data_IF_357266483456
#
_entry.id   IF_357266483456
#
_cell.length_a   1.000
_cell.length_b   1.000
_cell.length_c   1.000
_cell.angle_alpha   90.00
_cell.angle_beta   90.00
_cell.angle_gamma   90.00
#
_symmetry.space_group_name_H-M   'P 1'
#
loop_
_entity.id
_entity.type
_entity.pdbx_description
1 polymer ?
#
# COMPACT_ATOMS: atom_id res chain seq x y z
N UNK A 1 -3.59 12.96 1.91
CA UNK A 1 -2.75 12.82 1.27
C UNK A 1 -2.59 11.12 1.10
N UNK A 2 -2.59 10.45 0.17
CA UNK A 2 -2.72 9.56 -0.58
C UNK A 2 -2.89 7.68 0.17
N UNK A 3 -2.30 7.73 1.09
CA UNK A 3 -2.15 6.81 2.08
C UNK A 3 -3.33 6.58 3.09
N UNK A 4 -4.50 7.86 3.24
CA UNK A 4 -5.09 8.05 4.00
C UNK A 4 -6.19 7.87 2.90
N UNK A 5 -6.34 7.83 1.46
CA UNK A 5 -7.51 7.40 0.63
C UNK A 5 -7.10 5.57 0.67
N UNK A 6 -6.31 5.31 0.56
CA UNK A 6 -5.75 3.71 0.30
C UNK A 6 -6.53 2.91 1.85
N UNK A 7 -6.01 3.85 3.23
CA UNK A 7 -5.89 2.68 4.19
C UNK A 7 -8.30 2.82 4.46
N UNK A 8 -9.02 3.97 3.90
CA UNK A 8 -10.05 4.28 3.55
C UNK A 8 -11.12 2.81 2.78
N UNK A 9 -9.97 2.09 1.84
CA UNK A 9 -10.27 1.18 0.93
C UNK A 9 -10.22 -0.39 1.96
N UNK A 10 -9.01 -0.10 2.52
CA UNK A 10 -8.82 -1.44 2.99
C UNK A 10 -9.79 -1.63 4.13
N UNK A 11 -9.66 -3.37 4.72
CA UNK A 11 -11.14 -4.00 5.55
C UNK A 11 -11.01 -2.79 6.60
N UNK A 12 -11.87 -2.66 7.36
CA UNK A 12 -11.86 -1.84 9.21
C UNK A 12 -11.10 -3.14 10.09
N UNK A 13 -11.20 -4.01 9.66
CA UNK A 13 -10.69 -5.32 10.90
C UNK A 13 -9.02 -5.52 10.67
N UNK A 14 -8.49 -4.77 9.62
CA UNK A 14 -7.11 -5.09 9.13
C UNK A 14 -6.32 -3.91 10.60
N UNK A 15 -5.49 -3.93 11.48
CA UNK A 15 -4.76 -3.27 12.19
C UNK A 15 -4.16 -2.13 11.12
N UNK A 16 -4.20 -1.42 10.98
CA UNK A 16 -3.40 -0.42 9.53
C UNK A 16 -3.29 1.24 9.90
N UNK A 17 -2.20 1.28 9.97
CA UNK A 17 -1.42 2.67 10.19
C UNK A 17 -0.92 3.25 9.02
N UNK A 18 -0.68 4.71 9.29
CA UNK A 18 -0.72 5.49 7.94
C UNK A 18 1.58 5.57 9.09
N UNK A 19 2.89 5.46 7.80
CA UNK A 19 3.65 5.89 8.12
C UNK A 19 4.38 4.23 8.60
N UNK A 20 5.51 4.37 9.57
CA UNK A 20 6.50 3.52 10.11
C UNK A 20 5.54 2.74 11.06
N UNK A 21 5.45 1.50 11.26
CA UNK A 21 5.08 0.55 11.88
C UNK A 21 5.53 0.78 13.53
N UNK A 22 4.85 0.48 14.16
CA UNK A 22 4.59 1.05 15.98
C UNK A 22 5.40 -0.07 16.30
N UNK A 23 5.34 -0.44 17.57
CA UNK A 23 6.36 -1.35 18.51
C UNK A 23 6.37 -2.56 17.72
N UNK A 24 8.08 -3.37 17.78
CA UNK A 24 8.16 -4.23 17.00
C UNK A 24 7.79 -5.31 17.29
N UNK A 25 6.80 -5.34 18.67
CA UNK A 25 6.32 -6.36 19.52
C UNK A 25 4.40 -6.28 19.27
N UNK A 26 4.14 -5.45 18.10
CA UNK A 26 2.94 -5.69 17.76
C UNK A 26 2.56 -5.89 16.71
N UNK A 27 1.13 -6.40 16.51
CA UNK A 27 1.12 -6.95 14.88
C UNK A 27 0.72 -5.43 14.54
N UNK A 28 0.65 -5.09 13.00
CA UNK A 28 0.90 -3.99 12.32
C UNK A 28 0.49 -4.19 10.79
N UNK A 29 -0.27 -2.92 10.35
CA UNK A 29 0.04 -2.73 8.65
C UNK A 29 0.56 -1.36 8.71
N UNK A 30 1.61 -1.34 8.33
CA UNK A 30 2.27 0.08 7.98
C UNK A 30 2.03 0.77 6.49
N UNK A 31 1.42 1.29 6.21
CA UNK A 31 1.43 2.65 4.69
C UNK A 31 2.52 3.69 4.66
N UNK A 32 3.09 3.13 3.55
CA UNK A 32 3.87 4.04 3.23
C UNK A 32 4.13 4.59 2.22
N UNK A 33 4.32 5.97 1.67
CA UNK A 33 3.94 6.83 0.61
C UNK A 33 5.41 7.17 0.39
N UNK A 34 6.26 6.80 -1.12
CA UNK A 34 6.85 7.35 -1.33
C UNK A 34 7.12 8.63 -2.85
N UNK A 35 7.17 8.87 -3.14
CA UNK A 35 7.77 9.52 -4.46
C UNK A 35 8.34 8.61 -5.49
N UNK A 36 7.55 8.56 -6.51
CA UNK A 36 7.51 7.38 -7.96
C UNK A 36 8.36 8.05 -8.76
N UNK A 37 7.70 7.66 -9.82
CA UNK A 37 8.00 8.24 -11.40
C UNK A 37 7.52 10.11 -11.26
N UNK A 38 7.90 11.24 -12.40
CA UNK A 38 7.66 11.89 -12.10
C UNK A 38 6.50 12.60 -12.58
N UNK A 39 5.75 13.48 -12.33
CA UNK A 39 4.12 13.72 -12.36
C UNK A 39 4.16 13.76 -13.85
N UNK A 40 3.44 13.75 -14.54
CA UNK A 40 2.55 13.53 -15.50
C UNK A 40 1.60 14.49 -16.08
N UNK A 41 1.69 15.38 -16.99
CA UNK A 41 0.67 16.22 -16.82
C UNK A 41 0.05 15.01 -18.34
N UNK A 42 -1.24 15.40 -18.53
CA UNK A 42 -2.04 14.85 -19.43
C UNK A 42 -2.16 15.39 -20.85
N UNK A 43 -1.89 15.67 -22.14
CA UNK A 43 -1.80 16.38 -22.75
C UNK A 43 -3.04 16.64 -23.93
N UNK A 44 -3.60 17.90 -23.48
CA UNK A 44 -4.90 18.09 -24.03
C UNK A 44 -5.85 18.08 -22.75
N UNK A 45 -5.39 18.15 -21.48
CA UNK A 45 -6.52 18.07 -20.37
C UNK A 45 -6.72 19.89 -20.29
N UNK A 46 -8.05 19.75 -19.85
CA UNK A 46 -8.57 21.30 -20.30
C UNK A 46 -9.15 21.47 -18.76
N UNK A 47 -8.55 20.82 -17.59
CA UNK A 47 -8.71 21.14 -16.31
C UNK A 47 -7.44 21.53 -15.74
N UNK A 48 -6.06 21.49 -16.38
CA UNK A 48 -4.98 21.41 -16.01
C UNK A 48 -4.35 20.09 -15.07
N UNK A 49 -5.20 19.22 -15.21
CA UNK A 49 -4.93 18.57 -14.36
C UNK A 49 -3.45 17.37 -14.07
N UNK A 50 -2.91 17.28 -13.29
CA UNK A 50 -1.47 16.62 -13.05
C UNK A 50 -1.87 15.10 -12.74
N UNK A 51 -1.25 14.13 -13.08
CA UNK A 51 -1.20 12.89 -12.56
C UNK A 51 0.09 12.40 -11.82
N UNK A 52 -0.24 11.59 -10.98
CA UNK A 52 1.30 12.02 -9.85
C UNK A 52 1.12 10.38 -9.76
N UNK A 53 2.56 10.12 -9.50
CA UNK A 53 2.45 8.28 -9.82
C UNK A 53 3.31 7.95 -8.57
N UNK A 54 3.30 8.15 -7.42
CA UNK A 54 3.66 7.64 -6.14
C UNK A 54 4.00 6.25 -6.19
N UNK A 55 4.73 6.07 -5.31
CA UNK A 55 4.82 4.52 -4.75
C UNK A 55 4.10 4.22 -3.18
N UNK A 56 3.36 3.19 -3.50
CA UNK A 56 2.90 2.64 -1.76
C UNK A 56 3.75 1.00 -1.43
N UNK A 57 4.27 1.82 -0.24
CA UNK A 57 4.82 0.34 0.69
C UNK A 57 4.01 -0.16 1.60
N UNK A 58 3.53 -1.10 0.95
CA UNK A 58 2.75 -1.74 2.27
C UNK A 58 3.64 -3.21 3.51
N UNK A 59 3.92 -2.50 4.61
CA UNK A 59 4.38 -3.41 5.43
C UNK A 59 3.75 -3.62 6.55
N UNK A 60 3.58 -5.46 6.45
CA UNK A 60 2.66 -6.24 7.49
C UNK A 60 3.70 -6.95 8.57
N UNK A 61 3.04 -7.15 9.90
CA UNK A 61 4.17 -7.79 10.90
C UNK A 61 2.76 -8.78 11.80
N UNK A 62 2.61 -9.96 11.60
CA UNK A 62 2.51 -10.64 12.79
C UNK A 62 2.80 -11.96 13.30
N UNK A 63 2.34 -12.14 14.36
CA UNK A 63 2.97 -13.54 15.18
C UNK A 63 2.72 -14.83 14.27
N UNK A 64 1.40 -14.68 13.66
CA UNK A 64 1.00 -16.13 12.91
C UNK A 64 1.38 -15.55 11.02
N UNK A 65 2.54 -16.72 11.00
CA UNK A 65 2.63 -17.02 9.62
C UNK A 65 0.97 -16.59 8.77
N UNK A 66 0.24 -17.38 9.04
CA UNK A 66 -1.01 -17.74 8.12
C UNK A 66 -1.95 -16.31 8.16
N UNK A 67 -2.33 -16.12 9.31
CA UNK A 67 -2.71 -14.90 9.80
C UNK A 67 -2.40 -13.60 8.59
N UNK A 68 -0.92 -13.46 8.18
CA UNK A 68 0.02 -12.42 7.69
C UNK A 68 -0.72 -13.10 6.04
N UNK A 69 -0.97 -14.28 5.86
CA UNK A 69 -1.03 -14.55 4.30
C UNK A 69 -2.15 -14.16 4.09
N UNK A 70 -3.34 -14.14 5.23
CA UNK A 70 -4.10 -13.47 4.86
C UNK A 70 -4.57 -12.13 4.51
N UNK A 71 -4.03 -12.01 5.07
CA UNK A 71 -3.97 -10.40 5.04
C UNK A 71 -3.32 -9.51 3.70
N UNK A 72 -1.91 -10.57 3.43
CA UNK A 72 -1.30 -10.20 2.29
C UNK A 72 -2.57 -10.64 1.10
N UNK A 73 -2.64 -11.70 0.99
CA UNK A 73 -4.47 -11.57 0.30
C UNK A 73 -5.29 -10.83 -0.17
N UNK A 74 -5.74 -10.48 1.06
CA UNK A 74 -7.06 -9.21 1.39
C UNK A 74 -6.05 -7.90 0.79
N UNK A 75 -5.11 -7.11 0.81
CA UNK A 75 -4.91 -6.42 0.52
C UNK A 75 -4.48 -6.19 -1.18
N UNK A 76 -3.51 -7.56 -1.32
CA UNK A 76 -3.54 -7.90 -2.83
C UNK A 76 -4.97 -7.55 -3.90
N UNK A 77 -6.01 -8.59 -3.23
CA UNK A 77 -7.22 -8.48 -3.65
C UNK A 77 -8.09 -7.05 -3.73
N UNK A 78 -8.13 -6.57 -2.83
CA UNK A 78 -8.60 -5.25 -2.86
C UNK A 78 -7.75 -3.71 -3.65
N UNK A 79 -6.45 -4.00 -3.56
CA UNK A 79 -5.81 -3.01 -4.33
C UNK A 79 -5.15 -3.31 -5.85
N UNK A 80 -4.82 -4.79 -5.74
CA UNK A 80 -4.70 -4.85 -7.29
C UNK A 80 -5.80 -4.26 -8.16
N UNK A 81 -5.55 -3.66 -9.12
CA UNK A 81 -5.70 -3.11 -10.35
C UNK A 81 -6.88 -2.04 -10.04
N UNK A 82 -7.16 -1.62 -8.28
CA UNK A 82 -8.24 -0.63 -8.22
C UNK A 82 -8.02 0.17 -8.87
N UNK A 83 -9.21 1.00 -9.18
CA UNK A 83 -9.70 2.29 -9.87
C UNK A 83 -10.99 2.91 -9.71
N UNK A 84 -10.66 3.94 -9.79
CA UNK A 84 -11.55 5.22 -9.39
C UNK A 84 -11.86 6.21 -9.99
N UNK A 85 -12.59 7.47 -9.57
CA UNK A 85 -12.29 8.49 -9.89
C UNK A 85 -11.40 9.50 -9.53
N UNK A 86 -10.38 9.15 -8.56
CA UNK A 86 -9.11 9.35 -8.09
C UNK A 86 -8.33 8.80 -8.30
N UNK A 87 -8.09 7.49 -8.41
CA UNK A 87 -6.98 6.48 -8.40
C UNK A 87 -7.01 5.94 -9.74
N UNK A 88 -6.56 6.45 -10.67
CA UNK A 88 -6.66 6.19 -12.35
C UNK A 88 -5.76 4.26 -12.32
N UNK A 89 -4.85 3.98 -12.01
CA UNK A 89 -4.80 2.77 -10.86
C UNK A 89 -3.60 2.65 -9.94
N UNK A 90 -3.65 1.18 -9.60
CA UNK A 90 -3.19 1.04 -8.67
C UNK A 90 -2.69 -0.83 -9.06
N UNK A 91 -0.91 -0.56 -9.26
CA UNK A 91 -0.99 -1.89 -9.42
C UNK A 91 0.58 -2.40 -8.50
N UNK A 92 0.16 -3.87 -8.39
CA UNK A 92 0.99 -4.68 -7.67
C UNK A 92 2.27 -4.39 -8.24
N UNK A 93 3.46 -4.28 -7.79
CA UNK A 93 4.83 -4.46 -8.42
C UNK A 93 5.37 -5.63 -7.86
N UNK A 94 5.59 -6.72 -8.87
CA UNK A 94 6.41 -8.10 -8.54
C UNK A 94 5.72 -8.55 -7.74
N UNK A 95 5.86 -9.31 -6.57
CA UNK A 95 5.22 -10.51 -6.04
C UNK A 95 5.31 -9.76 -4.27
N UNK A 96 4.18 -10.25 -3.44
CA UNK A 96 4.75 -9.78 -2.13
C UNK A 96 5.71 -10.77 -1.62
N UNK A 97 6.56 -10.31 -0.78
CA UNK A 97 8.03 -10.45 -0.39
C UNK A 97 7.86 -10.93 0.58
N UNK A 98 8.41 -11.74 1.58
CA UNK A 98 8.62 -12.60 3.07
C UNK A 98 9.85 -11.61 3.42
N UNK A 99 9.93 -10.97 4.34
CA UNK A 99 11.24 -10.71 4.84
C UNK A 99 12.17 -11.25 6.10
N UNK A 100 11.22 -12.13 6.71
CA UNK A 100 11.63 -12.82 8.09
C UNK A 100 11.12 -12.47 8.70
N UNK A 101 11.76 -13.28 10.10
CA UNK A 101 11.30 -12.66 11.18
C UNK A 101 12.24 -11.38 12.01
N UNK A 102 11.26 -10.80 12.92
CA UNK A 102 12.40 -9.30 13.33
C UNK A 102 12.56 -10.59 14.74
N UNK A 103 13.51 -9.11 15.63
CA UNK A 103 13.81 -9.73 16.94
C UNK A 103 13.29 -10.02 17.32
N UNK A 104 11.79 -9.69 17.86
CA UNK A 104 10.79 -10.68 18.07
C UNK A 104 10.21 -11.86 17.66
N UNK A 105 10.43 -12.17 16.64
CA UNK A 105 10.15 -13.49 16.61
C UNK A 105 8.61 -13.11 15.43
N UNK A 106 8.34 -12.36 14.80
CA UNK A 106 7.47 -11.74 14.59
C UNK A 106 7.77 -11.76 13.40
N UNK A 107 6.65 -12.18 11.84
CA UNK A 107 6.98 -12.45 10.68
C UNK A 107 6.67 -11.14 9.75
N UNK A 108 7.15 -10.72 8.98
CA UNK A 108 7.17 -9.44 7.98
C UNK A 108 7.34 -9.93 6.97
N UNK A 109 5.88 -9.24 6.10
CA UNK A 109 6.02 -9.25 4.95
C UNK A 109 6.24 -7.49 4.28
N UNK A 110 6.22 -7.42 2.94
CA UNK A 110 6.41 -5.92 2.16
C UNK A 110 5.55 -6.86 0.87
N UNK A 111 4.75 -5.49 0.13
CA UNK A 111 4.05 -5.42 -0.75
C UNK A 111 3.83 -4.12 -1.25
N UNK A 112 4.54 -3.99 -2.45
CA UNK A 112 4.88 -2.67 -3.11
C UNK A 112 3.75 -2.15 -4.49
N UNK A 113 3.05 -1.39 -4.10
CA UNK A 113 2.07 -0.66 -5.52
C UNK A 113 2.55 0.53 -6.43
N UNK A 114 2.66 0.51 -7.49
CA UNK A 114 2.66 1.92 -8.07
C UNK A 114 1.15 2.36 -8.51
N UNK A 115 1.24 3.76 -8.20
CA UNK A 115 -0.33 4.25 -7.91
C UNK A 115 -0.02 5.21 -9.38
N UNK A 116 -1.16 5.57 -9.87
CA UNK A 116 -1.75 6.75 -10.78
C UNK A 116 -2.68 7.57 -9.97
N UNK A 117 -2.74 8.80 -10.19
CA UNK A 117 -4.04 9.56 -8.94
C UNK A 117 -3.70 10.85 -9.81
N UNK A 118 -4.93 11.04 -10.16
CA UNK A 118 -5.68 12.50 -10.59
C UNK A 118 -5.37 13.21 -9.25
N UNK A 119 -4.36 14.42 -9.29
CA UNK A 119 -4.76 15.64 -8.43
C UNK A 119 -5.84 16.71 -9.34
#
# INVERSE_FOLDING_TARGET
>A
MIADKIKALLPEDLPTTIGDLPSPNLEAIGLLEYDGAANTEYFGARDGSTVCNPILKVVLRSSSYAKLQGWVEAIKSTLHRYHDDTFLSIMLVGSPMYLGRNEQKFHEFQIVFNISVKE
#
